data_IF_861940506771
#
_entry.id   IF_861940506771
#
_cell.length_a   1.000
_cell.length_b   1.000
_cell.length_c   1.000
_cell.angle_alpha   90.00
_cell.angle_beta   90.00
_cell.angle_gamma   90.00
#
_symmetry.space_group_name_H-M   'P 1'
#
loop_
_entity.id
_entity.type
_entity.pdbx_description
1 polymer ?
#
# COMPACT_ATOMS: atom_id res chain seq x y z
N UNK A 1 -18.31 -0.96 -4.53
CA UNK A 1 -16.34 -1.06 -4.32
C UNK A 1 -16.33 -0.75 -5.58
N UNK A 2 -14.92 0.19 -5.62
CA UNK A 2 -14.30 -0.08 -7.01
C UNK A 2 -14.01 -1.42 -7.71
N UNK A 3 -13.83 -1.77 -8.66
CA UNK A 3 -12.96 -2.91 -9.04
C UNK A 3 -11.73 -2.94 -9.34
N UNK A 4 -11.17 -3.88 -7.88
CA UNK A 4 -10.01 -4.30 -7.90
C UNK A 4 -8.89 -4.26 -9.29
N UNK A 5 -8.96 -5.29 -9.96
CA UNK A 5 -8.57 -5.76 -11.40
C UNK A 5 -9.00 -4.07 -12.39
N UNK A 6 -9.63 -3.29 -12.19
CA UNK A 6 -9.07 -1.65 -13.33
C UNK A 6 -8.28 -1.09 -12.74
N UNK A 7 -7.54 -0.78 -11.06
CA UNK A 7 -6.38 -0.75 -10.51
C UNK A 7 -5.40 -1.45 -10.96
N UNK A 8 -5.93 -2.98 -10.98
CA UNK A 8 -4.66 -3.37 -11.47
C UNK A 8 -4.03 -3.62 -12.68
N UNK A 9 -4.91 -3.47 -13.93
CA UNK A 9 -4.71 -3.21 -15.07
C UNK A 9 -4.66 -1.60 -15.19
N UNK A 10 -4.45 -0.87 -14.35
CA UNK A 10 -3.86 0.60 -14.92
C UNK A 10 -2.80 0.54 -14.23
N UNK A 11 -2.13 -0.06 -13.16
CA UNK A 11 -0.64 -0.35 -13.16
C UNK A 11 0.31 -0.68 -13.93
N UNK A 12 -0.54 -1.35 -14.91
CA UNK A 12 0.17 -2.94 -15.28
C UNK A 12 0.10 -2.05 -16.71
N UNK A 13 -0.79 -1.28 -17.10
CA UNK A 13 -0.92 -0.38 -18.44
C UNK A 13 0.47 0.72 -18.66
N UNK A 14 0.27 1.40 -17.48
CA UNK A 14 1.41 2.39 -16.99
C UNK A 14 2.66 1.84 -16.44
N UNK A 15 2.91 0.68 -16.50
CA UNK A 15 4.38 -0.06 -15.94
C UNK A 15 4.45 0.51 -14.94
N UNK A 16 3.92 1.05 -13.82
CA UNK A 16 3.76 2.01 -12.63
C UNK A 16 4.80 1.50 -11.44
N UNK A 17 5.96 2.18 -11.51
CA UNK A 17 6.26 1.85 -10.44
C UNK A 17 5.24 2.26 -9.42
N UNK A 18 5.76 1.47 -7.98
CA UNK A 18 4.47 1.84 -6.95
C UNK A 18 5.52 1.36 -5.41
N UNK A 19 4.73 1.97 -4.10
CA UNK A 19 5.23 1.73 -3.06
C UNK A 19 4.10 1.51 -2.23
N UNK A 20 4.23 0.32 -1.47
CA UNK A 20 3.07 -0.08 -0.79
C UNK A 20 3.73 -0.59 1.16
N UNK A 21 3.09 0.70 1.60
CA UNK A 21 3.56 1.03 2.87
C UNK A 21 2.70 -0.02 4.00
N UNK A 22 2.84 -0.60 4.94
CA UNK A 22 2.04 -1.15 5.96
C UNK A 22 2.14 0.43 7.12
N UNK A 23 1.27 0.79 7.75
CA UNK A 23 1.42 1.86 8.95
C UNK A 23 0.67 1.01 10.41
N UNK A 24 1.16 1.31 10.80
CA UNK A 24 0.32 1.04 12.56
C UNK A 24 0.90 0.67 13.58
N UNK A 25 0.19 0.69 14.64
CA UNK A 25 1.38 0.13 16.07
C UNK A 25 2.15 -0.87 16.35
N UNK A 26 3.23 -1.11 17.14
CA UNK A 26 3.81 -2.22 17.02
C UNK A 26 3.54 -3.40 17.34
N UNK A 27 2.32 -3.39 18.22
CA UNK A 27 1.59 -4.72 18.61
C UNK A 27 0.43 -5.27 17.35
N UNK A 28 -0.07 -3.87 16.66
CA UNK A 28 -0.59 -4.71 15.57
C UNK A 28 0.38 -4.79 14.07
N UNK A 29 1.49 -4.30 13.95
CA UNK A 29 2.27 -4.50 13.43
C UNK A 29 2.79 -6.02 13.19
N UNK A 30 3.02 -6.14 14.35
CA UNK A 30 3.73 -7.43 14.94
C UNK A 30 2.65 -8.63 14.20
N UNK A 31 1.61 -8.83 14.64
CA UNK A 31 0.52 -9.81 14.38
C UNK A 31 0.33 -9.60 12.48
N UNK A 32 0.28 -8.83 11.78
CA UNK A 32 0.11 -8.21 9.87
C UNK A 32 1.41 -8.81 9.90
N UNK A 33 2.70 -8.41 10.55
CA UNK A 33 4.16 -9.03 9.39
C UNK A 33 3.77 -10.39 9.80
N UNK A 34 3.53 -11.25 10.98
CA UNK A 34 3.29 -12.62 11.00
C UNK A 34 2.31 -13.12 10.03
N UNK A 35 1.07 -12.79 9.62
CA UNK A 35 0.48 -13.34 8.62
C UNK A 35 0.64 -12.81 7.68
N UNK A 36 1.14 -11.78 7.03
CA UNK A 36 1.95 -11.55 6.27
C UNK A 36 2.90 -12.68 5.36
N UNK A 37 3.85 -12.66 5.96
CA UNK A 37 4.78 -13.69 6.16
C UNK A 37 4.47 -14.53 5.45
N UNK A 38 3.30 -15.34 6.35
CA UNK A 38 2.56 -16.77 5.96
C UNK A 38 2.29 -17.03 5.10
N UNK A 39 1.09 -16.39 4.65
CA UNK A 39 0.45 -15.91 3.34
C UNK A 39 0.90 -15.75 1.83
N UNK A 40 1.99 -14.77 2.39
CA UNK A 40 2.39 -14.65 0.95
C UNK A 40 4.05 -15.04 0.83
N UNK A 41 4.58 -15.52 1.54
CA UNK A 41 5.93 -16.32 1.84
C UNK A 41 6.80 -15.32 2.07
N UNK A 42 6.81 -14.16 2.21
CA UNK A 42 7.71 -13.11 2.70
C UNK A 42 8.40 -13.59 3.76
N UNK A 43 9.48 -12.46 3.96
CA UNK A 43 10.29 -13.07 5.29
C UNK A 43 10.36 -11.04 5.73
N UNK A 44 9.43 -10.06 5.67
CA UNK A 44 9.90 -9.07 6.49
C UNK A 44 9.64 -8.87 7.76
N UNK A 45 10.19 -7.96 8.23
CA UNK A 45 10.48 -7.83 10.17
C UNK A 45 9.83 -6.31 10.28
N UNK A 46 9.61 -5.47 11.61
CA UNK A 46 9.61 -4.38 12.27
C UNK A 46 10.74 -3.16 10.86
N UNK A 47 11.60 -3.23 11.02
CA UNK A 47 12.66 -2.92 10.35
C UNK A 47 13.11 -2.57 8.90
N UNK A 48 11.93 -3.67 8.00
CA UNK A 48 11.92 -3.73 6.49
C UNK A 48 11.16 -2.70 5.72
N UNK A 49 11.70 -2.16 4.70
CA UNK A 49 11.26 -0.96 4.07
C UNK A 49 9.77 -0.90 3.83
N UNK A 50 9.14 -0.03 4.15
CA UNK A 50 7.01 -0.28 3.86
C UNK A 50 7.10 -0.29 5.23
N UNK A 51 7.32 -0.59 6.60
CA UNK A 51 6.98 -0.76 7.59
C UNK A 51 6.92 0.60 8.43
N UNK A 52 6.11 1.05 8.70
CA UNK A 52 5.59 2.47 9.05
C UNK A 52 5.43 2.07 10.73
N UNK A 53 5.88 2.26 11.84
CA UNK A 53 5.44 1.86 12.82
C UNK A 53 5.24 3.51 13.63
N UNK A 54 3.82 3.57 14.06
CA UNK A 54 3.32 4.05 14.99
C UNK A 54 3.75 4.38 16.23
N UNK A 55 3.96 5.63 17.43
CA UNK A 55 4.20 5.54 18.38
C UNK A 55 2.90 5.56 19.46
N UNK A 56 2.45 6.10 20.49
CA UNK A 56 1.45 5.92 21.25
C UNK A 56 0.30 6.98 20.74
N UNK A 57 -0.52 6.28 19.69
CA UNK A 57 -1.84 6.71 19.09
C UNK A 57 -2.84 6.15 19.23
N UNK A 58 -4.37 6.45 19.21
CA UNK A 58 -5.36 5.88 19.21
C UNK A 58 -5.61 5.57 17.42
N UNK A 59 -4.78 3.96 17.09
CA UNK A 59 -5.17 3.28 16.22
C UNK A 59 -5.48 2.04 16.00
N UNK A 60 -6.48 1.35 15.57
CA UNK A 60 -7.76 0.21 15.37
C UNK A 60 -6.97 -0.82 14.80
N UNK A 61 -5.74 -0.68 14.12
CA UNK A 61 -5.43 -2.09 12.95
C UNK A 61 -4.49 -1.06 12.16
N UNK A 62 -3.91 -1.58 11.26
CA UNK A 62 -2.95 -1.55 10.06
C UNK A 62 -3.89 -0.86 9.19
N UNK A 63 -2.80 -0.47 8.23
CA UNK A 63 -3.33 0.90 7.45
C UNK A 63 -2.51 0.47 6.38
N UNK A 64 -3.12 -0.34 5.17
CA UNK A 64 -2.18 0.29 3.88
C UNK A 64 -2.07 1.01 2.99
N UNK A 65 -0.89 1.32 2.63
CA UNK A 65 -0.73 2.80 1.61
C UNK A 65 0.11 2.46 0.51
N UNK A 66 -1.01 2.64 -0.49
CA UNK A 66 -0.19 2.40 -2.27
C UNK A 66 0.16 3.78 -2.48
N UNK A 67 1.80 3.86 -3.02
CA UNK A 67 1.87 5.22 -3.62
C UNK A 67 2.55 5.12 -4.97
N UNK A 68 2.15 6.15 -5.56
CA UNK A 68 2.12 5.72 -7.68
C UNK A 68 2.21 7.83 -7.72
N UNK A 69 2.56 7.47 -9.41
CA UNK A 69 2.49 8.78 -9.64
C UNK A 69 1.97 9.38 -11.19
N UNK A 70 1.37 8.31 -12.08
CA UNK A 70 0.92 8.71 -13.37
C UNK A 70 -0.53 8.31 -12.61
N UNK A 71 -1.11 9.10 -13.57
CA UNK A 71 -3.10 9.23 -13.47
C UNK A 71 -3.23 8.90 -14.92
N UNK A 72 -2.93 8.50 -15.67
CA UNK A 72 -2.82 8.26 -17.04
C UNK A 72 -4.25 7.00 -17.23
N UNK A 73 -4.97 7.46 -17.49
CA UNK A 73 -5.96 6.17 -17.88
C UNK A 73 -6.80 5.25 -16.44
N UNK A 74 -6.16 6.10 -15.48
CA UNK A 74 -6.67 5.81 -14.04
C UNK A 74 -7.89 5.88 -13.87
N UNK A 75 -8.81 4.35 -13.23
CA UNK A 75 -10.12 4.49 -12.89
C UNK A 75 -10.77 5.64 -12.64
N UNK A 76 -11.73 6.19 -12.64
CA UNK A 76 -12.74 7.45 -12.23
C UNK A 76 -12.96 6.89 -10.81
N UNK A 77 -13.21 5.73 -10.17
CA UNK A 77 -13.17 5.46 -8.65
C UNK A 77 -12.10 5.90 -8.12
N UNK A 78 -11.44 5.28 -8.55
CA UNK A 78 -9.82 5.42 -7.56
C UNK A 78 -9.59 6.76 -7.83
N UNK A 79 -9.27 7.41 -8.57
CA UNK A 79 -9.34 8.88 -9.51
C UNK A 79 -9.68 10.09 -8.29
N UNK A 80 -11.35 9.45 -7.93
CA UNK A 80 -11.82 10.30 -6.98
C UNK A 80 -11.48 10.20 -5.32
N UNK A 81 -10.70 8.75 -4.78
CA UNK A 81 -10.09 8.03 -3.58
C UNK A 81 -8.91 8.62 -3.59
N UNK A 82 -7.63 9.08 -4.30
CA UNK A 82 -6.75 9.06 -4.21
C UNK A 82 -6.37 10.24 -3.28
N UNK A 83 -5.35 10.84 -2.67
CA UNK A 83 -4.84 11.56 -2.05
C UNK A 83 -3.43 11.96 -2.48
N UNK A 84 -2.78 13.70 -2.64
CA UNK A 84 -2.05 14.11 -3.27
C UNK A 84 -0.98 13.41 -1.56
N UNK A 85 -0.21 13.10 -2.23
CA UNK A 85 1.00 12.66 -1.35
C UNK A 85 1.74 14.08 -0.68
N UNK A 86 1.89 14.47 0.12
CA UNK A 86 2.85 16.11 0.34
C UNK A 86 3.75 15.72 1.64
N UNK A 87 3.95 14.32 2.27
CA UNK A 87 4.98 14.16 3.38
C UNK A 87 5.46 12.80 3.08
N UNK A 88 5.07 11.32 3.57
CA UNK A 88 5.99 10.39 3.06
C UNK A 88 6.45 9.81 1.74
N UNK A 89 7.60 10.02 1.39
CA UNK A 89 8.30 9.91 0.38
C UNK A 89 7.80 11.08 -1.05
N UNK A 90 6.74 12.50 -0.29
CA UNK A 90 6.48 13.17 -1.71
C UNK A 90 7.48 13.20 -2.87
N UNK A 91 9.33 13.13 -2.48
CA UNK A 91 9.95 13.45 -3.46
C UNK A 91 9.84 11.99 -4.77
N UNK A 92 9.27 11.17 -4.45
CA UNK A 92 9.36 9.84 -5.49
C UNK A 92 8.19 9.91 -6.07
N UNK A 93 7.47 9.91 -4.99
CA UNK A 93 5.43 9.45 -5.17
C UNK A 93 4.62 10.86 -4.91
N UNK A 94 3.77 11.16 -5.96
CA UNK A 94 2.99 12.06 -6.27
C UNK A 94 1.52 11.92 -5.72
N UNK A 95 0.90 10.87 -5.74
CA UNK A 95 -0.52 10.29 -5.07
C UNK A 95 -0.71 8.99 -4.30
N UNK A 96 -1.37 8.41 -3.19
CA UNK A 96 -1.88 7.74 -2.92
C UNK A 96 -2.90 7.43 -2.64
N UNK A 97 -3.25 6.19 -2.25
CA UNK A 97 -4.32 5.40 -1.62
C UNK A 97 -3.96 4.93 -0.60
N UNK A 98 -5.20 5.32 0.19
CA UNK A 98 -5.30 4.71 1.68
C UNK A 98 -6.16 3.10 1.47
N UNK A 99 -5.84 2.32 1.31
CA UNK A 99 -6.84 1.45 0.95
C UNK A 99 -6.61 -0.23 1.39
N UNK A 100 -7.23 -1.15 2.24
CA UNK A 100 -7.09 -2.07 3.08
C UNK A 100 -7.35 -3.65 1.76
N UNK A 101 -8.30 -3.76 1.60
CA UNK A 101 -8.74 -4.28 0.35
C UNK A 101 -8.26 -4.08 -0.77
N UNK A 102 -7.68 -3.14 -1.26
CA UNK A 102 -6.75 -3.16 -2.70
C UNK A 102 -5.44 -3.60 -2.28
N UNK A 103 -4.74 -3.01 -1.05
CA UNK A 103 -3.18 -3.77 -0.52
C UNK A 103 -3.67 -5.02 -0.55
N UNK A 104 -4.14 -5.63 0.27
CA UNK A 104 -4.48 -7.42 -0.01
C UNK A 104 -4.44 -7.80 -1.27
N UNK A 105 -5.37 -7.03 -2.04
CA UNK A 105 -5.57 -7.67 -3.46
C UNK A 105 -4.66 -7.86 -4.41
N UNK A 106 -3.11 -6.30 -4.22
CA UNK A 106 -1.78 -6.41 -4.94
C UNK A 106 -1.32 -7.61 -4.38
N UNK A 107 -1.21 -8.00 -2.91
CA UNK A 107 -0.18 -9.01 -2.81
C UNK A 107 -0.70 -10.28 -3.04
N UNK A 108 -1.70 -10.61 -3.03
CA UNK A 108 -2.56 -11.97 -4.16
C UNK A 108 -2.01 -11.94 -5.58
N UNK A 109 -1.75 -10.37 -5.63
CA UNK A 109 -1.30 -10.31 -7.36
C UNK A 109 0.50 -10.53 -7.79
N UNK A 110 1.18 -10.78 -6.61
CA UNK A 110 2.43 -10.56 -6.90
C UNK A 110 3.01 -9.64 -5.91
N UNK A 111 2.44 -8.17 -5.92
CA UNK A 111 3.26 -7.22 -4.78
C UNK A 111 3.33 -7.54 -3.70
N UNK A 112 4.13 -6.09 -3.28
CA UNK A 112 4.72 -7.00 -1.63
C UNK A 112 4.75 -5.79 -0.99
N UNK A 113 4.79 -5.75 0.23
CA UNK A 113 5.50 -4.52 0.87
C UNK A 113 6.76 -3.73 0.47
N UNK A 114 6.27 -2.53 0.54
CA UNK A 114 8.20 -1.99 -0.03
C UNK A 114 7.47 -1.73 -1.85
N UNK A 115 8.84 -1.55 -2.08
CA UNK A 115 8.94 -0.96 -3.78
C UNK A 115 8.84 -2.14 -4.75
N UNK A 116 7.83 -1.49 -5.87
CA UNK A 116 7.81 -3.01 -6.66
C UNK A 116 7.58 -2.05 -8.06
#
# INVERSE_FOLDING_TARGET
>A
MGNLNDFLNFLRKTNQSIFIEAEAREDKMTNFIKRYNTNYGESINLNSDGICLLGDVDKRGVELRIYFNDLTGIPPYWNGRKYDNKIYRSGKFTYRLDDNELGQFLFSNGYHIGAN
#
